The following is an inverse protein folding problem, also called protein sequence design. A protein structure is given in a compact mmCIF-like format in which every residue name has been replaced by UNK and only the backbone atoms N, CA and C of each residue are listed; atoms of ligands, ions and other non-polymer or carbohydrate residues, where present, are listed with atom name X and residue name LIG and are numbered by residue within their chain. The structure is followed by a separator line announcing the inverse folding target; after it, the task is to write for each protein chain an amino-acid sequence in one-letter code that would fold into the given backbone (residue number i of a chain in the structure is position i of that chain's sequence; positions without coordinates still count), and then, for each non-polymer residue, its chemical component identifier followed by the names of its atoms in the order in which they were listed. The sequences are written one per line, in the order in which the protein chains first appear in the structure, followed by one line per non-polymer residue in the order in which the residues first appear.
data_IF_821140296462
#
_entry.id   IF_821140296462
#
_cell.length_a   1.000
_cell.length_b   1.000
_cell.length_c   1.000
_cell.angle_alpha   90.00
_cell.angle_beta   90.00
_cell.angle_gamma   90.00
#
_symmetry.space_group_name_H-M   'P 1'
#
loop_
_entity.id
_entity.type
_entity.pdbx_description
1 polymer ?
#
# COMPACT_ATOMS: atom_id res chain seq x y z
N UNK A 1 13.87 -16.40 -9.32
CA UNK A 1 13.28 -15.99 -8.26
C UNK A 1 11.98 -16.17 -8.10
N UNK A 2 10.97 -16.25 -6.80
CA UNK A 2 10.00 -16.54 -6.72
C UNK A 2 9.42 -15.85 -5.85
N UNK A 3 8.15 -15.41 -6.15
CA UNK A 3 7.45 -14.11 -5.52
C UNK A 3 6.80 -14.53 -4.09
N UNK A 4 6.00 -13.50 -3.50
CA UNK A 4 5.40 -14.05 -2.17
C UNK A 4 4.19 -14.66 -2.51
N UNK A 5 3.73 -14.84 -3.41
CA UNK A 5 2.59 -16.03 -3.81
C UNK A 5 3.38 -17.42 -3.93
N UNK A 6 4.65 -17.42 -3.94
CA UNK A 6 5.16 -18.86 -4.36
C UNK A 6 5.22 -18.92 -5.76
N UNK A 7 4.63 -18.43 -6.78
CA UNK A 7 5.01 -18.21 -8.12
C UNK A 7 6.71 -17.93 -9.04
N UNK A 8 7.18 -18.92 -9.73
CA UNK A 8 8.58 -18.34 -10.13
C UNK A 8 8.40 -17.31 -11.06
N UNK A 9 9.48 -16.51 -11.07
CA UNK A 9 8.93 -15.53 -12.05
C UNK A 9 11.19 -15.78 -12.27
N UNK A 10 10.67 -16.08 -14.03
CA UNK A 10 12.17 -16.06 -14.61
C UNK A 10 12.35 -14.62 -15.33
N UNK A 11 13.27 -14.10 -14.98
CA UNK A 11 14.21 -12.74 -14.63
C UNK A 11 15.39 -12.26 -15.29
N UNK A 12 15.57 -11.88 -16.48
CA UNK A 12 16.74 -11.90 -17.05
C UNK A 12 17.86 -10.41 -16.44
N UNK A 13 18.76 -10.85 -16.06
CA UNK A 13 19.90 -10.32 -14.91
C UNK A 13 20.71 -9.42 -16.08
N UNK A 14 21.31 -8.15 -15.42
CA UNK A 14 20.37 -7.21 -14.53
C UNK A 14 19.20 -6.73 -14.54
N UNK A 15 18.17 -6.89 -14.35
CA UNK A 15 17.18 -5.98 -14.62
C UNK A 15 17.04 -4.60 -14.83
N UNK A 16 16.73 -4.11 -15.58
CA UNK A 16 16.72 -2.66 -16.47
C UNK A 16 15.83 -2.04 -16.41
N UNK A 17 14.54 -2.58 -16.85
CA UNK A 17 13.00 -1.97 -17.37
C UNK A 17 12.09 -3.06 -16.32
N UNK A 18 11.26 -1.76 -15.74
CA UNK A 18 10.84 -2.20 -14.17
C UNK A 18 8.84 -1.36 -14.73
N UNK A 19 7.87 -2.26 -14.54
CA UNK A 19 6.68 -1.53 -14.69
C UNK A 19 5.97 -2.22 -12.95
N UNK A 20 5.83 -0.82 -12.86
CA UNK A 20 4.63 -1.10 -11.42
C UNK A 20 3.88 -0.35 -11.12
N UNK A 21 2.65 -1.65 -10.66
CA UNK A 21 1.33 -1.27 -11.07
C UNK A 21 1.22 -1.41 -9.08
N UNK A 22 2.21 -0.70 -8.44
CA UNK A 22 1.81 -0.70 -6.73
C UNK A 22 2.23 1.13 -6.84
N UNK A 23 1.34 2.19 -6.13
CA UNK A 23 1.75 3.36 -6.11
C UNK A 23 3.14 3.39 -5.03
N UNK A 24 2.76 2.53 -3.77
CA UNK A 24 3.48 2.35 -2.49
C UNK A 24 5.29 1.79 -3.33
N UNK A 25 4.94 1.26 -3.77
CA UNK A 25 6.21 0.26 -4.57
C UNK A 25 6.75 1.09 -5.53
N UNK A 26 6.18 1.77 -6.22
CA UNK A 26 6.52 2.72 -7.45
C UNK A 26 7.49 3.88 -6.87
N UNK A 27 7.39 4.46 -5.36
CA UNK A 27 7.88 5.75 -4.71
C UNK A 27 8.86 4.64 -4.31
N UNK A 28 8.79 3.45 -3.84
CA UNK A 28 9.94 2.72 -3.33
C UNK A 28 11.13 2.48 -4.70
N UNK A 29 10.96 1.95 -5.92
CA UNK A 29 11.88 1.68 -6.66
C UNK A 29 12.11 3.17 -6.94
N UNK A 30 11.58 4.07 -7.45
CA UNK A 30 12.28 5.70 -7.83
C UNK A 30 13.39 6.20 -6.83
N UNK A 31 13.10 5.73 -5.23
CA UNK A 31 13.84 6.24 -4.63
C UNK A 31 15.05 5.33 -4.04
N UNK A 32 15.07 4.17 -4.91
CA UNK A 32 16.41 3.21 -4.61
C UNK A 32 16.70 3.09 -5.79
N UNK A 33 16.27 2.88 -6.89
CA UNK A 33 17.00 2.23 -8.64
C UNK A 33 16.16 2.87 -9.46
N UNK A 34 16.18 4.51 -8.99
CA UNK A 34 15.10 5.06 -10.18
C UNK A 34 15.34 4.64 -11.86
N UNK A 35 16.55 4.62 -12.31
CA UNK A 35 16.52 3.83 -13.49
C UNK A 35 16.08 3.29 -14.45
N UNK A 36 15.42 2.27 -13.26
CA UNK A 36 15.32 0.96 -14.34
C UNK A 36 13.21 0.97 -14.16
N UNK A 37 12.90 2.11 -13.68
CA UNK A 37 11.33 2.40 -13.55
C UNK A 37 11.06 2.79 -15.19
N UNK A 38 10.62 2.08 -15.89
CA UNK A 38 9.94 2.27 -17.21
C UNK A 38 8.52 2.58 -17.59
N UNK A 39 7.86 2.26 -16.75
CA UNK A 39 5.94 2.71 -16.15
C UNK A 39 5.70 2.62 -14.74
N UNK A 40 4.50 3.27 -14.72
CA UNK A 40 3.37 2.84 -13.08
C UNK A 40 2.27 2.83 -13.97
N UNK A 41 1.19 2.87 -12.92
CA UNK A 41 -0.07 3.39 -13.05
C UNK A 41 -0.19 4.93 -12.78
N UNK A 42 -1.88 5.41 -13.20
CA UNK A 42 -1.57 6.61 -12.86
C UNK A 42 -2.09 7.12 -11.49
N UNK A 43 -2.53 6.41 -10.46
CA UNK A 43 -2.17 6.40 -9.08
C UNK A 43 -0.88 6.66 -8.69
N UNK A 44 0.24 6.60 -9.29
CA UNK A 44 1.48 6.80 -8.93
C UNK A 44 2.09 8.02 -8.60
N UNK A 45 1.42 8.63 -7.62
CA UNK A 45 1.68 10.29 -7.45
C UNK A 45 2.96 10.48 -6.87
N UNK A 46 3.50 9.72 -5.98
CA UNK A 46 5.02 9.89 -5.42
C UNK A 46 5.73 9.13 -5.94
N UNK A 47 7.27 9.59 -5.89
CA UNK A 47 7.50 10.79 -5.55
C UNK A 47 6.81 12.16 -6.35
N UNK A 48 7.11 13.27 -6.15
CA UNK A 48 6.42 14.39 -7.08
C UNK A 48 7.82 14.55 -7.66
N UNK A 49 6.87 15.01 -9.22
CA UNK A 49 8.47 15.11 -9.87
C UNK A 49 9.21 13.59 -10.28
N UNK A 50 8.33 12.33 -10.51
CA UNK A 50 8.81 10.97 -10.86
C UNK A 50 9.90 11.02 -11.66
N UNK A 51 9.66 11.71 -12.90
CA UNK A 51 10.38 12.00 -14.65
C UNK A 51 11.56 12.42 -13.88
N UNK A 52 11.48 13.54 -12.96
CA UNK A 52 12.95 14.05 -13.03
C UNK A 52 14.02 13.43 -12.01
N UNK A 53 13.21 12.35 -11.72
CA UNK A 53 13.96 11.74 -10.39
C UNK A 53 14.48 10.49 -11.17
N UNK A 54 13.73 10.07 -12.23
CA UNK A 54 14.20 8.87 -12.97
C UNK A 54 14.59 9.16 -14.34
N UNK A 55 14.86 10.35 -14.36
CA UNK A 55 15.94 11.05 -15.53
C UNK A 55 14.94 10.80 -16.90
N UNK A 56 14.27 9.97 -16.99
CA UNK A 56 13.38 9.41 -18.47
C UNK A 56 11.99 9.75 -18.26
N UNK A 57 10.96 9.92 -19.40
CA UNK A 57 9.37 9.59 -19.50
C UNK A 57 9.65 8.04 -18.48
N UNK A 58 8.42 8.08 -17.80
CA UNK A 58 7.90 7.03 -17.12
C UNK A 58 6.27 6.31 -17.64
N UNK A 59 6.49 5.74 -18.80
CA UNK A 59 4.84 5.17 -19.33
C UNK A 59 3.86 5.38 -18.32
N UNK A 60 2.55 5.86 -18.24
CA UNK A 60 1.41 5.72 -17.35
C UNK A 60 0.54 4.83 -17.91
N UNK A 61 0.04 3.55 -17.47
CA UNK A 61 -0.37 2.35 -17.53
C UNK A 61 -2.18 2.29 -17.23
N UNK A 62 -2.26 3.30 -16.75
CA UNK A 62 -3.96 3.06 -16.39
C UNK A 62 -3.78 3.06 -14.85
N UNK A 63 -4.84 2.42 -14.25
CA UNK A 63 -5.33 2.38 -12.80
C UNK A 63 -5.00 0.45 -12.68
N UNK A 64 -4.75 0.43 -11.03
CA UNK A 64 -4.15 -0.10 -10.40
C UNK A 64 -5.05 -1.72 -10.41
N UNK A 65 -6.21 -1.36 -10.48
CA UNK A 65 -7.40 -2.66 -11.14
C UNK A 65 -7.80 -2.49 -12.81
N UNK A 66 -7.52 -1.89 -13.41
CA UNK A 66 -7.47 -2.06 -14.95
C UNK A 66 -6.52 -1.37 -15.84
N UNK A 67 -5.30 -2.47 -15.47
CA UNK A 67 -3.98 -2.13 -16.19
C UNK A 67 -3.75 -1.85 -17.97
N UNK A 68 -3.60 -0.94 -18.18
CA UNK A 68 -3.11 -0.99 -19.80
C UNK A 68 -2.29 -2.04 -20.53
N UNK A 69 -2.42 -3.67 -20.39
CA UNK A 69 -1.35 -4.73 -20.34
C UNK A 69 -0.99 -4.57 -21.53
N UNK A 70 -1.35 -4.19 -22.89
CA UNK A 70 -1.13 -3.64 -24.14
C UNK A 70 0.26 -2.93 -24.20
N UNK A 71 0.13 -1.74 -23.69
CA UNK A 71 1.27 -0.82 -23.05
C UNK A 71 2.29 -1.59 -22.53
N UNK A 72 1.94 -2.21 -21.24
CA UNK A 72 2.87 -3.00 -20.49
C UNK A 72 3.51 -3.87 -21.52
N UNK A 73 3.03 -4.49 -22.17
CA UNK A 73 3.89 -5.73 -22.88
C UNK A 73 4.84 -5.03 -23.96
N UNK A 74 3.98 -3.47 -24.55
CA UNK A 74 5.34 -2.83 -25.94
C UNK A 74 5.72 -2.40 -25.34
N UNK A 75 6.49 -1.71 -23.69
CA UNK A 75 7.13 -1.62 -22.76
C UNK A 75 8.30 -2.71 -22.76
N UNK A 76 8.20 -4.09 -23.00
CA UNK A 76 9.16 -4.77 -23.06
C UNK A 76 9.99 -4.83 -21.30
N UNK A 77 9.27 -4.87 -20.13
CA UNK A 77 9.43 -5.20 -19.10
C UNK A 77 10.38 -6.27 -18.67
N UNK A 78 11.67 -6.29 -18.38
CA UNK A 78 12.34 -7.57 -17.49
C UNK A 78 11.19 -8.02 -16.19
N UNK A 79 10.73 -6.96 -15.76
CA UNK A 79 9.64 -7.06 -14.52
C UNK A 79 9.10 -6.45 -14.22
N UNK A 80 7.43 -7.11 -14.09
CA UNK A 80 6.28 -6.01 -13.83
C UNK A 80 6.30 -6.85 -12.24
N UNK A 81 5.61 -5.49 -11.36
CA UNK A 81 5.83 -5.76 -9.60
C UNK A 81 4.00 -5.22 -9.60
N UNK A 82 3.77 -6.09 -8.91
CA UNK A 82 2.08 -6.09 -8.66
C UNK A 82 1.84 -6.78 -7.41
N UNK A 83 0.77 -6.55 -6.46
CA UNK A 83 -0.06 -6.63 -5.15
C UNK A 83 -0.79 -7.39 -5.09
N UNK A 84 -1.09 -8.33 -4.58
CA UNK A 84 -2.40 -9.57 -4.55
C UNK A 84 -3.36 -8.50 -4.14
N UNK A 85 -3.69 -7.44 -3.35
CA UNK A 85 -4.80 -7.07 -2.70
C UNK A 85 -5.04 -5.28 -4.25
N UNK A 86 -4.07 -4.81 -4.56
CA UNK A 86 -3.98 -3.87 -5.18
C UNK A 86 -4.43 -4.31 -6.72
N UNK A 87 -4.18 -5.54 -6.87
CA UNK A 87 -4.38 -5.95 -8.96
C UNK A 87 -5.22 -7.51 -8.96
N UNK A 88 -5.94 -7.24 -10.27
CA UNK A 88 -6.77 -8.32 -9.80
C UNK A 88 -5.96 -9.29 -10.55
N UNK A 89 -6.00 -10.52 -10.40
CA UNK A 89 -5.46 -11.86 -10.85
C UNK A 89 -5.39 -11.89 -12.18
N UNK A 90 -6.61 -11.63 -12.62
CA UNK A 90 -7.25 -12.15 -13.63
C UNK A 90 -5.85 -11.04 -14.81
N UNK A 91 -5.59 -9.92 -14.45
CA UNK A 91 -4.61 -9.14 -15.22
C UNK A 91 -3.44 -9.61 -15.09
N UNK A 92 -2.61 -10.08 -13.96
CA UNK A 92 -1.64 -10.54 -13.83
C UNK A 92 -1.50 -12.02 -14.36
N UNK A 93 -2.54 -12.65 -14.37
CA UNK A 93 -2.31 -14.25 -15.18
C UNK A 93 -2.08 -13.84 -16.53
N UNK A 94 -2.89 -12.74 -17.32
CA UNK A 94 -2.70 -12.54 -18.85
C UNK A 94 -1.43 -11.77 -19.33
N UNK A 95 -0.80 -11.68 -17.94
CA UNK A 95 0.58 -10.65 -18.32
C UNK A 95 1.28 -11.76 -18.31
N UNK A 96 1.52 -12.97 -17.30
CA UNK A 96 2.55 -14.20 -17.24
C UNK A 96 2.05 -14.98 -18.59
N UNK A 97 1.11 -15.02 -18.97
CA UNK A 97 0.61 -15.57 -20.32
C UNK A 97 1.56 -15.42 -21.76
N UNK A 98 1.38 -14.11 -21.59
CA UNK A 98 2.02 -13.27 -22.33
C UNK A 98 3.67 -13.23 -22.55
N UNK A 99 4.12 -13.94 -21.26
CA UNK A 99 5.64 -14.12 -21.18
C UNK A 99 6.30 -13.03 -20.31
N UNK A 100 5.37 -12.11 -19.86
CA UNK A 100 6.01 -11.42 -18.99
C UNK A 100 6.46 -11.81 -17.54
N UNK A 101 7.67 -11.50 -17.24
CA UNK A 101 7.68 -11.91 -15.68
C UNK A 101 6.87 -10.65 -14.59
N UNK A 102 6.34 -11.32 -13.60
CA UNK A 102 5.82 -10.65 -12.77
C UNK A 102 5.82 -11.09 -11.64
N UNK A 103 6.51 -10.15 -10.46
CA UNK A 103 6.68 -10.41 -9.27
C UNK A 103 5.24 -10.14 -8.71
N UNK A 104 4.33 -10.85 -7.43
CA UNK A 104 3.21 -10.07 -7.00
C UNK A 104 3.90 -10.06 -5.65
N UNK A 105 3.28 -8.84 -4.99
CA UNK A 105 3.45 -8.79 -3.40
C UNK A 105 2.66 -9.16 -2.61
N UNK A 106 3.08 -9.90 -1.40
CA UNK A 106 1.57 -10.21 -0.36
C UNK A 106 1.74 -9.27 0.93
N UNK A 107 1.28 -8.74 1.26
CA UNK A 107 1.58 -7.83 2.72
C UNK A 107 0.16 -7.44 3.23
N UNK A 108 0.37 -8.34 4.51
CA UNK A 108 -0.99 -7.77 5.39
C UNK A 108 -0.63 -7.17 6.49
N UNK A 109 0.50 -7.73 6.69
CA UNK A 109 1.81 -6.92 8.23
C UNK A 109 2.73 -5.73 7.65
N UNK A 110 3.19 -5.42 8.57
CA UNK A 110 4.44 -4.33 8.28
C UNK A 110 5.92 -5.14 8.63
N UNK A 111 5.59 -6.46 9.15
CA UNK A 111 6.59 -7.18 9.01
C UNK A 111 6.91 -7.65 7.40
N UNK A 112 5.49 -8.24 7.04
CA UNK A 112 5.54 -8.52 5.61
C UNK A 112 6.00 -7.62 5.00
N UNK A 113 5.66 -6.29 5.27
CA UNK A 113 6.06 -5.17 4.14
C UNK A 113 7.24 -5.26 3.96
N UNK A 114 8.53 -5.15 5.22
CA UNK A 114 9.53 -5.10 5.54
C UNK A 114 10.52 -6.80 5.08
N UNK A 115 9.70 -7.45 4.74
CA UNK A 115 10.43 -8.89 4.44
C UNK A 115 10.30 -8.69 3.02
N UNK A 116 9.00 -9.05 2.40
CA UNK A 116 8.63 -8.78 1.23
C UNK A 116 9.56 -7.56 0.20
N UNK A 117 9.41 -5.84 0.65
CA UNK A 117 10.18 -5.10 0.06
C UNK A 117 11.99 -5.67 -0.25
N UNK A 118 12.43 -6.31 0.93
CA UNK A 118 13.40 -6.53 1.21
C UNK A 118 13.97 -7.57 -0.12
N UNK A 119 13.26 -9.09 0.15
CA UNK A 119 13.59 -9.63 -1.15
C UNK A 119 13.05 -9.39 -2.06
N UNK A 120 12.63 -8.04 -2.78
CA UNK A 120 11.75 -7.31 -3.93
C UNK A 120 13.17 -6.63 -4.31
N UNK A 121 14.01 -6.05 -3.34
CA UNK A 121 15.25 -5.51 -3.79
C UNK A 121 16.31 -6.30 -4.41
N UNK A 122 16.50 -7.05 -3.11
CA UNK A 122 17.58 -8.17 -2.84
C UNK A 122 17.57 -9.47 -3.82
N UNK A 123 16.13 -9.97 -4.28
CA UNK A 123 16.23 -11.25 -5.27
C UNK A 123 15.92 -10.56 -6.17
N UNK A 124 14.80 -9.84 -6.74
CA UNK A 124 14.06 -9.01 -7.88
C UNK A 124 15.01 -8.02 -8.76
N UNK A 125 15.87 -7.05 -7.80
CA UNK A 125 16.26 -5.98 -8.25
C UNK A 125 17.81 -6.02 -8.39
N UNK A 126 18.30 -7.12 -7.55
CA UNK A 126 19.80 -7.19 -7.28
C UNK A 126 20.48 -5.84 -6.57
N UNK A 127 19.86 -5.11 -5.96
CA UNK A 127 20.06 -4.18 -5.19
C UNK A 127 19.70 -4.27 -3.53
N UNK A 128 21.04 -3.73 -2.84
CA UNK A 128 21.28 -3.94 -1.49
C UNK A 128 20.25 -3.07 -0.72
N UNK A 129 19.34 -3.73 0.58
CA UNK A 129 18.34 -3.53 0.83
C UNK A 129 18.78 -1.82 1.17
N UNK A 130 18.02 -0.99 0.70
CA UNK A 130 17.90 0.68 0.89
C UNK A 130 18.02 1.02 2.00
N UNK A 131 18.71 2.04 2.72
CA UNK A 131 18.27 2.72 4.13
C UNK A 131 17.08 2.85 4.71
N UNK A 132 16.53 3.69 3.59
CA UNK A 132 15.02 4.07 4.52
C UNK A 132 13.87 2.52 4.51
N UNK A 133 13.95 1.55 4.35
CA UNK A 133 14.01 -0.03 4.72
C UNK A 133 14.29 -0.23 5.83
N UNK A 134 15.65 -0.19 6.09
CA UNK A 134 16.52 -0.48 7.31
C UNK A 134 15.43 0.47 8.29
N UNK A 135 15.46 1.78 8.45
CA UNK A 135 15.00 2.97 9.32
C UNK A 135 13.50 2.21 9.42
N UNK A 136 12.77 2.57 8.79
CA UNK A 136 11.38 1.65 8.63
C UNK A 136 11.26 0.46 9.71
N UNK A 137 12.54 -0.88 9.27
CA UNK A 137 12.29 -1.59 10.40
C UNK A 137 12.81 -1.36 11.85
N UNK A 138 13.44 -0.37 12.06
CA UNK A 138 14.17 0.17 13.16
C UNK A 138 12.98 0.31 13.76
N UNK A 139 11.99 1.20 13.12
CA UNK A 139 11.20 2.16 13.87
C UNK A 139 10.27 1.24 14.20
N UNK A 140 9.66 0.58 13.14
CA UNK A 140 8.16 -0.31 13.27
C UNK A 140 8.32 -1.70 14.45
N UNK A 141 9.73 -1.80 14.88
CA UNK A 141 9.93 -2.87 16.24
C UNK A 141 9.83 -2.50 17.33
N UNK A 142 9.48 -1.07 17.73
CA UNK A 142 9.51 -0.66 18.87
C UNK A 142 8.11 -0.80 19.33
N UNK A 143 7.79 -1.79 20.59
CA UNK A 143 6.54 -1.45 21.31
C UNK A 143 5.87 -0.63 21.78
N UNK A 144 4.55 -0.52 20.93
CA UNK A 144 3.81 0.02 21.44
C UNK A 144 3.48 0.24 23.25
N UNK A 145 3.21 1.83 23.55
CA UNK A 145 3.61 2.07 24.94
C UNK A 145 1.80 2.84 24.95
N UNK A 146 1.03 2.69 26.17
CA UNK A 146 0.43 3.18 26.65
C UNK A 146 -0.93 2.53 26.46
N UNK A 147 -2.11 3.20 26.50
CA UNK A 147 -3.46 3.23 26.41
C UNK A 147 -4.21 2.87 24.68
N UNK A 148 -4.40 1.76 24.86
CA UNK A 148 -5.11 0.75 23.84
C UNK A 148 -6.65 1.85 23.06
N UNK A 149 -6.51 2.12 22.38
CA UNK A 149 -8.19 2.87 22.03
C UNK A 149 -9.00 2.00 20.84
N UNK A 150 -10.02 2.05 20.76
CA UNK A 150 -10.60 0.96 19.50
C UNK A 150 -11.05 2.19 18.33
N UNK A 151 -11.03 1.54 17.27
CA UNK A 151 -11.48 2.32 16.14
C UNK A 151 -12.27 1.72 15.29
N UNK A 152 -12.90 2.80 14.66
CA UNK A 152 -13.32 2.06 13.06
C UNK A 152 -12.02 2.92 12.06
N UNK A 153 -12.14 2.40 11.06
CA UNK A 153 -11.27 2.87 9.74
C UNK A 153 -12.10 3.00 8.58
N UNK A 154 -12.48 3.98 7.77
CA UNK A 154 -13.37 4.13 6.78
C UNK A 154 -12.51 4.08 5.53
N UNK A 155 -12.50 3.62 4.44
CA UNK A 155 -11.34 3.33 2.95
C UNK A 155 -12.57 4.39 2.02
N UNK A 156 -13.65 4.14 2.12
CA UNK A 156 -14.64 4.47 0.90
C UNK A 156 -16.27 5.14 1.18
N UNK A 157 -16.38 5.99 0.69
CA UNK A 157 -17.86 6.23 1.16
C UNK A 157 -18.71 6.34 0.16
N UNK A 158 -19.92 6.00 0.03
CA UNK A 158 -21.19 5.79 -1.07
C UNK A 158 -20.89 4.58 -1.55
N UNK A 159 -20.78 3.18 -1.30
CA UNK A 159 -21.48 3.01 0.00
C UNK A 159 -20.06 3.28 1.10
N UNK A 160 -20.27 3.06 2.44
CA UNK A 160 -19.35 2.77 3.77
C UNK A 160 -18.55 1.69 3.09
N UNK A 161 -17.40 1.87 3.04
CA UNK A 161 -16.48 0.66 3.24
C UNK A 161 -15.34 0.59 4.28
N UNK A 162 -15.38 -0.29 5.63
CA UNK A 162 -14.74 -0.14 6.24
C UNK A 162 -13.48 -1.28 6.41
N UNK A 163 -12.09 -0.69 6.98
CA UNK A 163 -11.15 -1.59 7.25
C UNK A 163 -11.25 -2.73 8.36
N UNK A 164 -11.04 -4.06 8.02
CA UNK A 164 -11.33 -5.38 8.68
C UNK A 164 -10.02 -5.31 9.20
N UNK A 165 -9.70 -6.52 10.39
CA UNK A 165 -8.75 -6.94 11.08
C UNK A 165 -7.32 -7.43 10.47
N UNK A 166 -7.84 -8.07 9.48
CA UNK A 166 -6.73 -9.39 9.01
C UNK A 166 -5.83 -8.23 7.71
N UNK A 167 -5.77 -7.09 7.99
CA UNK A 167 -5.38 -6.06 6.94
C UNK A 167 -3.93 -5.24 7.14
N UNK A 168 -2.63 -5.10 6.34
CA UNK A 168 -2.10 -4.32 6.35
C UNK A 168 -2.53 -2.64 7.45
N UNK A 169 -3.28 -1.91 7.34
CA UNK A 169 -3.80 -1.07 7.82
C UNK A 169 -4.08 -1.40 9.17
N UNK A 170 -4.88 -2.83 9.52
CA UNK A 170 -4.97 -2.87 11.29
C UNK A 170 -3.77 -2.88 11.59
N UNK A 171 -2.98 -4.05 10.83
CA UNK A 171 -1.43 -4.54 11.89
C UNK A 171 -0.61 -2.56 12.08
N UNK A 172 -0.76 -1.94 11.09
CA UNK A 172 -0.03 -0.40 11.59
C UNK A 172 -0.87 0.29 12.31
N UNK A 173 -1.92 0.33 12.84
CA UNK A 173 -3.04 1.29 13.16
C UNK A 173 -2.48 0.55 15.08
N UNK A 174 -2.65 -1.35 15.29
CA UNK A 174 -2.41 -1.92 16.44
C UNK A 174 -0.80 -2.04 17.19
N UNK A 175 0.21 -1.34 16.18
CA UNK A 175 1.67 -0.83 16.58
C UNK A 175 1.64 0.85 16.65
N UNK A 176 0.15 1.45 16.46
CA UNK A 176 0.17 2.65 17.54
C UNK A 176 -0.69 2.71 18.19
N UNK A 177 -1.02 1.06 19.13
CA UNK A 177 -2.04 1.46 20.09
C UNK A 177 -3.63 1.77 19.92
N UNK A 178 -3.75 1.41 18.73
CA UNK A 178 -5.23 1.22 17.62
C UNK A 178 -5.77 -0.13 17.79
N UNK A 179 -6.85 -0.25 17.94
CA UNK A 179 -7.24 -1.97 17.77
C UNK A 179 -8.83 -1.55 16.92
N UNK A 180 -8.88 -2.10 15.59
CA UNK A 180 -10.49 -2.15 15.13
C UNK A 180 -11.13 -2.90 15.62
N UNK A 181 -12.80 -2.25 16.15
CA UNK A 181 -14.05 -2.57 16.31
C UNK A 181 -14.26 -3.60 15.51
N UNK A 182 -14.97 -4.73 15.62
CA UNK A 182 -15.68 -6.17 15.04
C UNK A 182 -16.69 -5.15 14.27
N UNK A 183 -16.46 -5.83 13.00
CA UNK A 183 -18.28 -4.81 12.38
C UNK A 183 -18.89 -5.89 11.60
N UNK A 184 -19.94 -5.69 11.21
CA UNK A 184 -20.59 -6.65 10.75
C UNK A 184 -20.11 -7.24 9.25
N UNK A 185 -20.05 -8.21 9.02
CA UNK A 185 -19.16 -9.26 7.70
C UNK A 185 -17.99 -9.37 7.99
N UNK A 186 -17.76 -10.70 7.05
CA UNK A 186 -16.08 -11.70 6.86
C UNK A 186 -15.66 -11.10 5.57
N UNK A 187 -16.15 -10.03 5.55
CA UNK A 187 -14.71 -9.47 4.19
C UNK A 187 -13.81 -8.81 4.80
N UNK A 188 -12.71 -8.88 4.36
CA UNK A 188 -11.45 -7.68 4.74
C UNK A 188 -11.66 -6.32 4.32
N UNK A 189 -12.67 -5.78 4.07
CA UNK A 189 -13.35 -4.67 3.54
C UNK A 189 -14.93 -4.68 3.76
N UNK A 190 -15.70 -4.63 4.82
CA UNK A 190 -16.91 -5.11 5.08
C UNK A 190 -17.45 -3.52 4.57
N UNK A 191 -18.53 -3.62 4.14
CA UNK A 191 -19.44 -2.66 3.77
C UNK A 191 -20.37 -2.71 5.14
N UNK A 192 -20.59 -1.47 5.55
CA UNK A 192 -21.50 -1.23 6.59
C UNK A 192 -22.24 0.12 6.43
N UNK A 193 -23.13 0.12 7.51
CA UNK A 193 -24.24 0.90 7.69
C UNK A 193 -23.34 2.39 9.14
N UNK A 194 -23.95 3.38 8.49
CA UNK A 194 -23.50 4.86 10.03
C UNK A 194 -23.79 3.89 10.84
N UNK A 195 -24.51 3.33 10.96
CA UNK A 195 -25.60 2.83 12.33
C UNK A 195 -24.85 1.27 13.05
N UNK A 196 -23.87 1.09 12.30
CA UNK A 196 -23.14 -0.42 12.40
C UNK A 196 -22.38 0.18 13.16
N UNK A 197 -21.07 1.52 12.63
CA UNK A 197 -19.90 2.66 13.29
C UNK A 197 -20.78 2.95 14.62
N UNK A 198 -22.06 3.52 14.56
CA UNK A 198 -22.18 4.26 16.01
C UNK A 198 -22.28 2.92 17.05
N UNK A 199 -22.88 2.11 16.88
CA UNK A 199 -23.23 0.89 17.54
C UNK A 199 -22.12 0.01 18.14
N UNK A 200 -21.01 0.25 17.23
CA UNK A 200 -20.22 -0.76 18.11
C UNK A 200 -19.02 0.44 18.89
N UNK A 201 -19.52 1.61 19.01
CA UNK A 201 -19.16 2.89 19.98
C UNK A 201 -17.33 3.01 19.74
N UNK A 202 -17.30 2.81 19.10
CA UNK A 202 -15.27 3.42 18.87
C UNK A 202 -15.02 4.50 19.68
N UNK A 203 -13.48 4.39 19.80
CA UNK A 203 -13.41 5.94 21.02
C UNK A 203 -12.84 6.86 19.41
N UNK A 204 -12.67 5.96 18.31
CA UNK A 204 -12.12 6.96 17.16
C UNK A 204 -12.51 6.42 15.99
N UNK A 205 -13.57 7.30 14.97
CA UNK A 205 -13.45 7.32 13.60
C UNK A 205 -12.32 7.52 13.10
N UNK A 206 -11.70 6.96 12.02
CA UNK A 206 -10.33 7.91 11.43
C UNK A 206 -10.38 7.38 9.92
N UNK A 207 -10.49 8.71 9.25
CA UNK A 207 -10.55 9.27 7.83
C UNK A 207 -9.54 9.35 7.12
N UNK A 208 -8.37 8.35 6.31
CA UNK A 208 -7.42 8.91 5.81
C UNK A 208 -7.90 9.44 4.41
N UNK A 209 -6.79 10.30 3.95
CA UNK A 209 -7.57 11.28 2.87
C UNK A 209 -6.97 9.96 1.16
N UNK A 210 -6.65 8.99 1.61
CA UNK A 210 -6.57 7.96 0.64
C UNK A 210 -6.94 6.47 0.58
N UNK A 211 -7.43 5.68 0.01
CA UNK A 211 -7.77 5.76 -1.39
C UNK A 211 -9.14 7.04 -1.73
N UNK A 212 -10.02 7.05 -0.75
CA UNK A 212 -11.21 7.92 -0.65
C UNK A 212 -10.88 8.91 -0.12
N UNK A 213 -10.76 10.14 -0.97
CA UNK A 213 -10.28 11.70 -0.68
C UNK A 213 -11.12 12.21 0.94
N UNK A 214 -11.05 11.73 1.89
CA UNK A 214 -11.76 12.22 3.23
C UNK A 214 -11.50 13.46 3.27
N UNK A 215 -12.70 14.20 3.73
CA UNK A 215 -11.98 15.80 4.59
C UNK A 215 -13.24 16.38 5.41
N UNK A 216 -12.65 17.42 5.33
CA UNK A 216 -13.54 18.34 6.84
C UNK A 216 -15.03 17.89 6.42
N UNK A 217 -15.91 17.83 5.80
CA UNK A 217 -17.31 17.76 5.31
C UNK A 217 -17.62 16.37 5.78
N UNK A 218 -16.90 15.07 5.40
CA UNK A 218 -16.92 14.00 5.56
C UNK A 218 -17.53 13.75 7.57
N UNK A 219 -16.78 14.74 8.27
CA UNK A 219 -16.83 14.39 9.72
C UNK A 219 -17.89 14.27 10.25
N UNK A 220 -19.00 15.13 9.64
CA UNK A 220 -20.39 15.36 10.12
C UNK A 220 -21.42 14.23 9.95
N UNK A 221 -20.87 13.20 9.45
CA UNK A 221 -21.18 11.69 9.25
C UNK A 221 -21.47 11.40 10.32
N UNK A 222 -20.39 11.58 10.98
CA UNK A 222 -20.06 11.17 12.43
C UNK A 222 -20.56 11.85 13.79
N UNK A 223 -22.04 12.05 14.18
CA UNK A 223 -22.21 12.77 14.71
C UNK A 223 -21.92 12.41 16.42
N UNK A 224 -21.64 13.21 17.68
CA UNK A 224 -20.96 12.44 19.05
C UNK A 224 -19.94 11.60 18.95
N UNK A 225 -19.14 11.23 17.63
CA UNK A 225 -18.04 10.44 18.00
C UNK A 225 -16.79 11.03 17.79
N UNK A 226 -15.62 10.88 18.23
CA UNK A 226 -13.94 11.12 18.21
C UNK A 226 -13.78 11.48 16.57
N UNK A 227 -13.83 11.64 15.52
CA UNK A 227 -13.14 11.60 14.22
C UNK A 227 -11.52 11.93 13.76
N UNK A 228 -10.95 11.69 13.39
CA UNK A 228 -9.08 11.92 13.14
C UNK A 228 -9.36 11.41 11.53
N UNK A 229 -8.59 12.97 10.49
CA UNK A 229 -8.45 13.04 9.49
C UNK A 229 -7.08 12.75 9.58
N UNK A 230 -6.50 11.66 8.61
CA UNK A 230 -5.03 11.15 8.92
C UNK A 230 -4.38 11.14 7.19
N UNK A 231 -3.00 11.44 7.34
CA UNK A 231 -2.45 11.33 5.67
C UNK A 231 -2.79 9.49 5.38
N UNK A 232 -3.42 8.99 4.65
CA UNK A 232 -3.43 7.86 3.98
C UNK A 232 -2.27 7.18 3.61
N UNK A 233 -1.47 7.82 2.82
CA UNK A 233 0.22 7.36 2.47
C UNK A 233 0.87 6.83 4.34
N UNK A 234 0.41 7.88 5.24
CA UNK A 234 1.42 6.66 6.31
C UNK A 234 0.45 5.97 6.98
N UNK A 235 -0.68 5.68 7.00
CA UNK A 235 -1.52 4.52 7.28
C UNK A 235 -1.31 3.55 6.31
N UNK A 236 -1.17 3.73 4.92
CA UNK A 236 -1.88 2.49 4.06
C UNK A 236 -0.35 2.29 2.93
N UNK A 237 0.87 2.99 3.04
CA UNK A 237 1.56 2.53 2.14
C UNK A 237 2.41 2.30 2.73
N UNK A 238 3.40 0.91 1.89
CA UNK A 238 4.47 0.42 2.73
C UNK A 238 5.71 0.95 1.45
N UNK A 239 6.22 1.46 2.01
CA UNK A 239 7.47 2.20 0.93
C UNK A 239 8.02 2.99 2.25
N UNK A 240 8.85 3.88 1.27
CA UNK A 240 9.48 5.38 2.01
C UNK A 240 8.60 5.94 3.06
N UNK A 241 7.62 5.80 2.49
CA UNK A 241 6.48 6.74 3.38
C UNK A 241 6.07 6.24 4.69
N UNK A 242 6.75 4.73 5.04
CA UNK A 242 6.64 3.87 6.20
C UNK A 242 7.74 4.75 7.89
N UNK A 243 8.65 5.56 7.19
CA UNK A 243 9.57 6.31 7.54
C UNK A 243 8.89 7.78 8.63
N UNK A 244 8.83 7.87 9.24
CA UNK A 244 8.37 8.75 10.51
C UNK A 244 7.04 8.17 10.89
N UNK A 245 6.08 7.74 10.10
CA UNK A 245 4.70 7.35 10.00
C UNK A 245 4.29 6.83 11.05
N UNK A 246 5.22 6.08 11.93
CA UNK A 246 4.72 5.52 13.22
C UNK A 246 4.42 6.57 14.01
N UNK A 247 5.14 7.40 14.13
CA UNK A 247 5.59 8.83 15.12
C UNK A 247 4.18 10.04 15.12
N UNK A 248 4.15 9.65 13.26
CA UNK A 248 2.96 11.17 13.14
C UNK A 248 1.03 10.12 13.59
N UNK A 249 1.50 8.81 12.94
CA UNK A 249 -0.08 8.21 13.40
C UNK A 249 -0.29 8.03 14.97
N UNK A 250 1.04 7.75 15.78
CA UNK A 250 0.69 7.69 17.33
C UNK A 250 0.49 9.17 17.68
N UNK A 251 0.55 10.13 17.28
CA UNK A 251 0.37 11.79 17.47
C UNK A 251 -0.85 12.00 16.98
N UNK A 252 -1.50 11.89 15.44
CA UNK A 252 -2.66 12.03 15.09
C UNK A 252 -4.25 11.89 15.57
N UNK A 253 -3.60 10.41 16.20
CA UNK A 253 -4.91 9.34 16.56
C UNK A 253 -4.96 9.49 18.27
N UNK A 254 -3.96 10.29 19.06
CA UNK A 254 -4.56 10.80 20.15
C UNK A 254 -5.24 11.93 20.39
#
# INVERSE_FOLDING_TARGET
MIDDLGVKASVARPVQRVVSLVPSITEAIAMTCPHVLVGCTDYCIRPTHLEEIVGHEVVRVRGTKNPDRKAIIDLRPDLVVANQEENREHDVTLLREAGVAVWVTRIDTVEEAISSLTRLFEEGFGVRCPQWLEEAGREWREPCRGEVLSAVTAVWRDPWICVGKDTYISDVLRRVGIELVDLPGESRYPHVELTDIAAAHPDRVILPDEPYHFGPDDVSAFPGLAVRLVDGQKLAWYGPSMVGARRYLASALR
#
